data_IF_198992695617
#
_entry.id   IF_198992695617
#
_cell.length_a   1.000
_cell.length_b   1.000
_cell.length_c   1.000
_cell.angle_alpha   90.00
_cell.angle_beta   90.00
_cell.angle_gamma   90.00
#
_symmetry.space_group_name_H-M   'P 1'
#
loop_
_entity.id
_entity.type
_entity.pdbx_description
1 polymer ?
#
# COMPACT_ATOMS: atom_id res chain seq x y z
N UNK A 1 12.31 -1.58 -3.21
CA UNK A 1 13.73 -0.67 -4.19
C UNK A 1 12.84 0.60 -4.00
N UNK A 2 13.09 1.52 -3.22
CA UNK A 2 12.95 3.19 -3.34
C UNK A 2 12.80 3.50 -4.68
N UNK A 3 11.29 3.82 -5.10
CA UNK A 3 11.26 4.29 -6.65
C UNK A 3 11.11 6.39 -6.16
N UNK A 4 11.83 6.69 -5.76
CA UNK A 4 11.57 8.04 -6.04
C UNK A 4 10.98 8.76 -7.28
N UNK A 5 11.41 8.39 -8.67
CA UNK A 5 11.14 9.05 -9.43
C UNK A 5 9.59 8.47 -10.48
N UNK A 6 8.96 8.84 -11.17
CA UNK A 6 7.87 8.31 -11.92
C UNK A 6 8.71 7.24 -13.55
N UNK A 7 8.24 6.40 -13.73
CA UNK A 7 9.22 5.46 -14.92
C UNK A 7 8.27 6.14 -16.30
N UNK A 8 7.19 7.15 -15.97
CA UNK A 8 6.87 7.48 -17.28
C UNK A 8 7.76 8.88 -17.62
N UNK A 9 7.76 9.77 -16.79
CA UNK A 9 7.70 11.11 -16.72
C UNK A 9 9.11 11.54 -16.32
N UNK A 10 9.88 10.63 -15.52
CA UNK A 10 10.66 10.98 -15.01
C UNK A 10 10.04 12.11 -13.16
N UNK A 11 9.23 12.53 -13.06
CA UNK A 11 8.75 13.50 -12.23
C UNK A 11 8.91 13.09 -10.88
N UNK A 12 8.67 13.62 -9.61
CA UNK A 12 8.55 13.14 -8.70
C UNK A 12 7.21 12.44 -8.07
N UNK A 13 7.69 10.80 -7.18
CA UNK A 13 6.24 10.20 -7.18
C UNK A 13 6.24 10.86 -5.48
N UNK A 14 4.71 11.18 -5.65
CA UNK A 14 3.94 11.11 -4.03
C UNK A 14 3.49 10.35 -3.34
N UNK A 15 3.43 9.98 -2.03
CA UNK A 15 2.49 8.92 -1.69
C UNK A 15 1.00 9.04 -1.63
N UNK A 16 0.30 7.95 -2.26
CA UNK A 16 -0.71 7.97 -2.47
C UNK A 16 -1.54 7.11 -1.54
N UNK A 17 -0.93 5.97 -1.00
CA UNK A 17 -1.63 4.70 0.27
C UNK A 17 -0.65 4.43 1.04
N UNK A 18 -0.88 3.92 2.07
CA UNK A 18 0.07 3.19 3.35
C UNK A 18 -0.74 1.86 4.00
N UNK A 19 0.04 0.98 4.21
CA UNK A 19 -0.42 -0.30 4.72
C UNK A 19 -0.91 0.12 6.06
N UNK A 20 -2.36 -0.79 6.10
CA UNK A 20 -2.91 -0.25 7.56
C UNK A 20 -2.68 -0.90 8.83
N UNK A 21 -1.67 -2.04 8.42
CA UNK A 21 -1.63 -3.06 9.67
C UNK A 21 0.20 -1.71 10.03
N UNK A 22 1.51 -1.57 8.86
CA UNK A 22 2.51 -1.34 9.47
C UNK A 22 2.76 0.32 9.53
N UNK A 23 2.03 1.07 8.65
CA UNK A 23 2.06 2.00 7.94
C UNK A 23 2.89 2.56 7.18
N UNK A 24 3.97 1.81 6.62
CA UNK A 24 4.80 1.77 5.41
C UNK A 24 4.24 2.57 4.06
N UNK A 25 4.74 2.82 3.18
CA UNK A 25 4.53 3.34 2.23
C UNK A 25 3.67 2.24 1.17
N UNK A 26 2.49 1.64 0.54
CA UNK A 26 2.20 0.48 -0.21
C UNK A 26 1.63 1.25 -1.64
N UNK A 27 1.62 2.15 -2.50
CA UNK A 27 1.52 2.79 -3.28
C UNK A 27 1.89 4.52 -3.48
N UNK A 28 2.73 4.25 -4.72
CA UNK A 28 2.64 5.97 -4.74
C UNK A 28 2.06 6.71 -6.40
N UNK A 29 1.77 7.77 -6.14
CA UNK A 29 1.17 8.46 -7.31
C UNK A 29 2.05 9.62 -7.67
N UNK A 30 2.11 9.87 -9.05
CA UNK A 30 2.70 10.75 -10.33
C UNK A 30 1.88 12.25 -10.89
N UNK A 31 1.91 13.07 -9.84
CA UNK A 31 0.52 14.24 -10.27
C UNK A 31 0.77 14.52 -11.55
N UNK A 32 2.02 14.52 -12.12
CA UNK A 32 2.67 14.80 -13.33
C UNK A 32 1.48 14.60 -14.93
N UNK A 33 1.59 13.24 -14.45
CA UNK A 33 1.07 12.03 -15.89
C UNK A 33 0.13 11.52 -15.34
N UNK A 34 -0.33 11.65 -13.62
CA UNK A 34 -1.43 10.76 -13.22
C UNK A 34 -1.21 9.54 -13.19
N UNK A 35 0.12 8.84 -12.99
CA UNK A 35 0.15 7.80 -13.12
C UNK A 35 -0.04 7.57 -11.35
N UNK A 36 -0.52 6.08 -11.42
CA UNK A 36 -0.49 5.40 -9.84
C UNK A 36 0.43 4.09 -10.05
N UNK A 37 1.06 3.77 -8.85
CA UNK A 37 1.77 2.60 -8.87
C UNK A 37 1.02 1.27 -8.47
N UNK A 38 1.17 0.38 -8.91
CA UNK A 38 0.69 -1.00 -8.14
C UNK A 38 0.78 -0.76 -7.07
N UNK A 39 -0.30 -1.67 -5.97
CA UNK A 39 -0.41 -1.12 -4.46
C UNK A 39 0.51 -2.38 -4.05
N UNK A 40 1.57 -2.10 -3.49
CA UNK A 40 2.28 -3.20 -2.99
C UNK A 40 1.69 -3.95 -1.33
N UNK A 41 1.84 -5.41 -1.84
CA UNK A 41 1.12 -6.20 -0.67
C UNK A 41 2.70 -6.58 0.04
N UNK A 42 2.56 -5.92 1.56
CA UNK A 42 3.39 -6.60 2.49
C UNK A 42 2.60 -8.53 2.80
N UNK A 43 3.41 -9.15 2.84
CA UNK A 43 3.18 -10.60 2.86
C UNK A 43 2.93 -11.02 4.38
N UNK A 44 3.82 -10.09 5.17
CA UNK A 44 3.13 -10.57 6.75
C UNK A 44 2.76 -9.56 7.29
N UNK A 45 2.28 -8.49 6.48
CA UNK A 45 0.67 -7.49 6.82
C UNK A 45 -0.93 -8.29 6.45
N UNK A 46 -0.66 -8.76 5.05
CA UNK A 46 -1.67 -9.31 4.87
C UNK A 46 -2.25 -10.37 5.56
N UNK A 47 -1.16 -11.45 6.08
CA UNK A 47 -1.23 -12.54 7.47
C UNK A 47 -2.41 -11.68 8.77
N UNK A 48 -1.55 -11.23 9.21
CA UNK A 48 -1.88 -10.20 10.33
C UNK A 48 -3.16 -9.80 9.94
N UNK A 49 -3.71 -8.99 9.14
CA UNK A 49 -5.03 -8.71 8.76
C UNK A 49 -5.57 -9.71 8.10
N UNK A 50 -5.96 -10.65 7.66
CA UNK A 50 -6.12 -12.13 7.87
C UNK A 50 -6.73 -12.61 9.12
N UNK A 51 -5.67 -13.26 10.01
CA UNK A 51 -6.20 -13.41 11.46
C UNK A 51 -7.07 -12.55 12.32
N UNK A 52 -6.74 -11.17 12.09
CA UNK A 52 -7.72 -10.35 12.76
C UNK A 52 -9.19 -9.94 11.73
N UNK A 53 -9.48 -10.39 10.51
CA UNK A 53 -10.45 -10.51 10.04
C UNK A 53 -11.74 -12.28 10.77
N UNK A 54 -10.68 -13.10 10.59
CA UNK A 54 -10.91 -14.47 11.68
C UNK A 54 -11.62 -14.01 12.94
N UNK A 55 -10.58 -13.35 13.63
CA UNK A 55 -10.99 -13.43 15.19
C UNK A 55 -12.38 -12.28 15.11
N UNK A 56 -12.65 -11.17 14.60
CA UNK A 56 -13.34 -10.10 14.57
C UNK A 56 -15.37 -11.33 14.30
N UNK A 57 -14.90 -12.23 13.63
CA UNK A 57 -16.19 -13.32 13.23
C UNK A 57 -16.48 -14.07 14.66
N UNK A 58 -15.69 -13.96 15.43
CA UNK A 58 -15.77 -14.90 16.56
C UNK A 58 -16.68 -14.08 17.84
N UNK A 59 -16.92 -12.55 17.73
CA UNK A 59 -16.90 -12.15 18.67
C UNK A 59 -19.19 -12.22 18.92
N UNK A 60 -19.25 -12.42 17.33
CA UNK A 60 -20.75 -12.30 17.62
C UNK A 60 -21.45 -13.96 18.19
N UNK A 61 -20.88 -14.27 18.54
CA UNK A 61 -22.05 -15.26 19.40
C UNK A 61 -22.51 -15.17 20.48
#
# INVERSE_FOLDING_TARGET
>A
MKQDSCRRCGHELELNKKCEVCNEVNQFYCHECGFVSEEQIHFQCMMISMDHALLSNQVQK
#
